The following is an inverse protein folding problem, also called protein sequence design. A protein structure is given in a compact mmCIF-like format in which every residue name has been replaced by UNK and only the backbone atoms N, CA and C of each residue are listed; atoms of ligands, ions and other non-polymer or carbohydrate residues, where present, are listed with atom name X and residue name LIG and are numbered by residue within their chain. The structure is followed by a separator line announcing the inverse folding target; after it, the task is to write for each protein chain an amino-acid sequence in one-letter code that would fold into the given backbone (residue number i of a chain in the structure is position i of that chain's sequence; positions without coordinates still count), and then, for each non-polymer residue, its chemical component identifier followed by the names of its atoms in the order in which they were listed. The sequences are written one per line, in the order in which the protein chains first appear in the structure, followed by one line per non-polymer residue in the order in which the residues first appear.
data_IF_740095522316
#
_entry.id   IF_740095522316
#
_cell.length_a   1.000
_cell.length_b   1.000
_cell.length_c   1.000
_cell.angle_alpha   90.00
_cell.angle_beta   90.00
_cell.angle_gamma   90.00
#
_symmetry.space_group_name_H-M   'P 1'
#
loop_
_entity.id
_entity.type
_entity.pdbx_description
1 polymer ?
#
# COMPACT_ATOMS: atom_id res chain seq x y z
N UNK A 1 14.40 21.61 -27.24
CA UNK A 1 14.76 20.41 -27.51
C UNK A 1 13.38 19.32 -26.95
N UNK A 2 13.27 18.45 -27.51
CA UNK A 2 12.28 17.73 -26.61
C UNK A 2 13.01 16.82 -25.72
N UNK A 3 12.97 16.66 -24.48
CA UNK A 3 13.47 16.03 -23.63
C UNK A 3 12.75 14.73 -24.02
N UNK A 4 13.96 13.89 -24.55
CA UNK A 4 13.56 12.19 -25.16
C UNK A 4 13.42 11.20 -23.52
N UNK A 5 13.43 11.70 -22.30
CA UNK A 5 13.54 10.67 -21.24
C UNK A 5 15.10 10.30 -21.35
N UNK A 6 15.00 9.07 -20.32
CA UNK A 6 15.97 8.45 -20.64
C UNK A 6 15.80 6.47 -21.66
N UNK A 7 16.23 6.15 -21.95
CA UNK A 7 16.12 4.89 -22.56
C UNK A 7 15.65 3.73 -21.94
N UNK A 8 14.99 2.96 -22.20
CA UNK A 8 14.52 1.72 -21.17
C UNK A 8 15.71 1.45 -20.44
N UNK A 9 17.04 0.90 -20.74
CA UNK A 9 18.26 0.63 -20.57
C UNK A 9 18.86 1.17 -19.34
N UNK A 10 19.06 2.62 -20.12
CA UNK A 10 19.40 3.97 -18.74
C UNK A 10 18.40 4.37 -17.42
N UNK A 11 17.47 3.74 -17.83
CA UNK A 11 16.32 4.00 -16.90
C UNK A 11 16.20 2.83 -15.97
N UNK A 12 16.15 1.68 -16.06
CA UNK A 12 16.60 0.38 -15.64
C UNK A 12 18.19 0.38 -14.42
N UNK A 13 18.90 1.18 -15.52
CA UNK A 13 20.13 1.09 -14.56
C UNK A 13 20.19 1.98 -13.60
N UNK A 14 19.67 3.25 -13.71
CA UNK A 14 19.10 4.48 -12.49
C UNK A 14 17.99 3.39 -11.63
N UNK A 15 17.00 3.13 -11.92
CA UNK A 15 16.35 2.32 -10.51
C UNK A 15 16.96 1.57 -9.88
N UNK A 16 17.80 0.62 -10.59
CA UNK A 16 18.58 -0.34 -9.81
C UNK A 16 19.29 0.34 -8.82
N UNK A 17 20.14 1.56 -9.43
CA UNK A 17 21.23 2.11 -8.56
C UNK A 17 20.39 3.05 -7.65
N UNK A 18 19.38 3.49 -7.57
CA UNK A 18 18.63 4.44 -6.57
C UNK A 18 18.21 3.45 -5.59
N UNK A 19 17.34 2.20 -5.97
CA UNK A 19 17.13 0.38 -5.01
C UNK A 19 18.65 0.43 -3.92
N UNK A 20 19.76 0.90 -4.39
CA UNK A 20 21.03 -0.02 -3.88
C UNK A 20 21.42 1.27 -3.02
N UNK A 21 21.02 2.75 -3.49
CA UNK A 21 21.81 3.49 -2.59
C UNK A 21 20.81 3.74 -1.42
N UNK A 22 19.54 3.10 -1.53
CA UNK A 22 18.50 3.27 -0.20
C UNK A 22 18.50 2.05 0.58
N UNK A 23 19.10 1.27 0.25
CA UNK A 23 19.52 0.23 1.28
C UNK A 23 20.38 0.87 2.23
N UNK A 24 19.65 0.53 3.64
CA UNK A 24 20.56 0.49 4.66
C UNK A 24 21.65 -0.71 5.26
N UNK A 25 21.61 -1.74 4.66
CA UNK A 25 21.92 -2.88 4.91
C UNK A 25 21.46 -4.21 4.61
N UNK A 26 19.71 -4.15 5.45
CA UNK A 26 19.25 -5.63 5.34
C UNK A 26 17.65 -4.97 5.21
N UNK A 27 17.55 -3.04 5.39
CA UNK A 27 16.14 -2.98 4.90
C UNK A 27 16.75 -1.67 3.65
N UNK A 28 16.08 -1.28 3.09
CA UNK A 28 15.96 -0.26 2.42
C UNK A 28 14.72 0.83 2.55
N UNK A 29 14.93 2.05 3.04
CA UNK A 29 14.57 3.16 3.06
C UNK A 29 13.34 3.02 2.00
N UNK A 30 12.15 3.51 2.29
CA UNK A 30 11.33 4.12 1.32
C UNK A 30 11.33 5.66 0.09
N UNK A 31 12.64 6.23 0.78
CA UNK A 31 12.93 7.56 0.01
C UNK A 31 14.27 7.86 0.81
N UNK A 32 15.22 8.36 0.35
CA UNK A 32 16.20 8.76 1.03
C UNK A 32 16.11 9.97 2.44
N UNK A 33 15.39 10.58 2.72
CA UNK A 33 15.22 11.85 3.91
C UNK A 33 13.66 12.00 4.11
N UNK A 34 12.91 11.85 3.39
CA UNK A 34 11.35 12.02 3.57
C UNK A 34 11.06 11.00 4.38
N UNK A 35 11.48 9.64 3.77
CA UNK A 35 11.02 8.34 4.73
C UNK A 35 12.03 7.58 4.87
N UNK A 36 13.04 7.51 5.92
CA UNK A 36 14.23 7.43 5.82
C UNK A 36 14.26 5.95 6.99
N UNK A 37 13.08 5.45 6.50
CA UNK A 37 12.98 3.77 7.26
C UNK A 37 12.13 2.98 6.69
N UNK A 38 12.17 1.93 7.08
CA UNK A 38 11.70 0.43 6.05
C UNK A 38 10.11 1.11 6.47
N UNK A 39 8.95 0.86 5.35
CA UNK A 39 7.63 1.06 5.54
C UNK A 39 7.04 -0.59 4.85
N UNK A 40 6.32 -0.75 5.38
CA UNK A 40 5.91 -2.32 5.38
C UNK A 40 4.90 -2.40 3.94
N UNK A 41 4.39 -1.75 3.22
CA UNK A 41 3.66 -1.84 1.77
C UNK A 41 4.97 -1.54 0.88
N UNK A 42 6.13 -0.53 1.23
CA UNK A 42 7.27 -0.26 0.24
C UNK A 42 7.81 -0.95 0.44
N UNK A 43 8.27 -2.05 1.16
CA UNK A 43 8.84 -3.30 1.52
C UNK A 43 9.12 -4.53 0.79
N UNK A 44 7.73 -4.53 0.58
CA UNK A 44 6.80 -6.00 -0.39
C UNK A 44 7.38 -5.39 -1.91
N UNK A 45 7.13 -3.19 -2.36
CA UNK A 45 7.14 -3.15 -3.72
C UNK A 45 8.70 -3.50 -4.04
N UNK A 46 9.33 -2.70 -2.91
CA UNK A 46 10.96 -3.04 -2.81
C UNK A 46 11.33 -4.44 -3.04
N UNK A 47 10.89 -5.58 -2.65
CA UNK A 47 11.28 -6.82 -2.95
C UNK A 47 11.11 -7.48 -4.18
N UNK A 48 9.97 -6.40 -4.47
CA UNK A 48 9.49 -7.05 -5.97
C UNK A 48 10.94 -6.40 -6.86
N UNK A 49 11.05 -5.08 -7.01
CA UNK A 49 11.89 -4.29 -7.78
C UNK A 49 13.41 -4.75 -7.15
N UNK A 50 13.95 -5.76 -6.06
CA UNK A 50 14.63 -6.27 -6.07
C UNK A 50 14.98 -7.82 -6.95
N UNK A 51 13.96 -8.54 -6.56
CA UNK A 51 13.66 -9.85 -7.53
C UNK A 51 14.60 -10.07 -8.58
N UNK A 52 14.05 -9.25 -9.46
CA UNK A 52 15.48 -9.48 -11.29
C UNK A 52 16.73 -8.58 -10.54
N UNK A 53 16.78 -8.25 -9.56
CA UNK A 53 18.47 -7.71 -9.71
C UNK A 53 19.19 -9.15 -8.51
N UNK A 54 18.57 -9.28 -7.53
CA UNK A 54 19.18 -10.29 -6.39
C UNK A 54 17.67 -10.53 -5.62
N UNK A 55 17.82 -12.46 -5.87
CA UNK A 55 16.64 -12.74 -5.02
C UNK A 55 16.77 -13.21 -3.47
N UNK A 56 17.99 -13.06 -3.29
CA UNK A 56 18.60 -13.25 -2.04
C UNK A 56 18.31 -11.94 -1.39
N UNK A 57 18.73 -10.80 -1.80
CA UNK A 57 18.79 -9.68 -1.20
C UNK A 57 16.85 -9.43 -1.14
N UNK A 58 15.83 -9.37 -2.26
CA UNK A 58 14.66 -9.31 -1.87
C UNK A 58 14.12 -10.20 -0.62
N UNK A 59 14.26 -11.18 -0.64
CA UNK A 59 14.31 -12.30 0.63
C UNK A 59 14.76 -11.39 1.77
N UNK A 60 16.19 -11.03 1.82
CA UNK A 60 16.00 -10.45 2.79
C UNK A 60 15.73 -9.02 3.48
N UNK A 61 14.91 -8.58 2.72
CA UNK A 61 13.70 -7.13 2.55
C UNK A 61 12.76 -7.77 3.66
N UNK A 62 11.94 -9.01 2.91
CA UNK A 62 11.05 -9.45 3.39
C UNK A 62 11.15 -10.05 4.85
N UNK A 63 12.62 -10.76 5.09
CA UNK A 63 12.63 -11.36 6.42
C UNK A 63 12.94 -10.41 7.31
N UNK A 64 13.61 -8.91 7.06
CA UNK A 64 13.77 -7.96 7.82
C UNK A 64 12.32 -7.45 8.33
N UNK A 65 11.13 -7.28 7.33
CA UNK A 65 9.96 -6.91 7.48
C UNK A 65 9.74 -7.73 8.45
N UNK A 66 9.66 -9.05 8.13
CA UNK A 66 8.87 -9.91 8.92
C UNK A 66 9.67 -10.49 9.99
N UNK A 67 11.12 -10.03 10.58
CA UNK A 67 11.38 -10.08 11.41
C UNK A 67 10.65 -8.82 13.16
N UNK A 68 10.01 -8.32 12.47
CA UNK A 68 9.38 -6.84 12.78
C UNK A 68 7.30 -7.14 12.89
N UNK A 69 7.47 -8.24 12.79
CA UNK A 69 6.16 -8.47 13.00
C UNK A 69 5.89 -8.74 14.47
N UNK A 70 4.46 -7.80 14.66
CA UNK A 70 3.84 -8.47 16.05
C UNK A 70 3.63 -9.37 16.59
N UNK A 71 3.46 -9.99 18.15
CA UNK A 71 3.37 -11.70 18.34
C UNK A 71 1.67 -11.99 18.32
N UNK A 72 1.00 -11.04 18.01
CA UNK A 72 -0.61 -11.28 17.83
C UNK A 72 -0.68 -11.47 15.97
N UNK A 73 0.56 -10.89 15.48
CA UNK A 73 0.63 -11.22 13.75
C UNK A 73 0.41 -9.91 12.82
N UNK A 74 0.55 -8.99 13.75
CA UNK A 74 0.35 -7.50 13.16
C UNK A 74 2.18 -7.46 12.15
N UNK A 75 1.87 -7.09 11.10
CA UNK A 75 2.84 -6.19 10.41
C UNK A 75 2.76 -4.81 10.71
N UNK A 76 3.60 -4.17 11.10
CA UNK A 76 3.39 -2.92 11.70
C UNK A 76 3.89 -2.06 10.04
N UNK A 77 3.04 -0.60 9.93
CA UNK A 77 3.29 -0.06 8.43
C UNK A 77 5.09 0.66 8.86
N UNK A 78 5.58 0.65 9.95
CA UNK A 78 7.21 1.19 9.87
C UNK A 78 7.75 0.70 10.80
N UNK A 79 9.02 -0.17 10.38
CA UNK A 79 10.22 -0.52 10.98
C UNK A 79 11.44 0.26 11.04
N UNK A 80 11.61 1.47 12.11
CA UNK A 80 12.57 2.07 12.07
C UNK A 80 13.55 2.13 12.27
N UNK A 81 15.01 2.47 11.31
CA UNK A 81 16.28 2.42 11.33
C UNK A 81 16.93 3.05 12.73
N UNK A 82 17.90 1.76 13.25
CA UNK A 82 18.38 1.48 14.20
C UNK A 82 19.38 3.53 14.12
N UNK A 83 19.70 4.47 15.04
CA UNK A 83 20.07 5.51 15.28
C UNK A 83 19.98 6.76 14.20
N UNK A 84 18.58 6.20 13.31
CA UNK A 84 18.47 7.23 12.14
C UNK A 84 17.18 8.08 12.70
N UNK A 85 17.71 9.38 12.87
CA UNK A 85 16.34 10.21 13.17
C UNK A 85 15.43 11.24 11.45
N UNK A 86 15.20 12.09 11.40
CA UNK A 86 14.42 12.46 10.66
C UNK A 86 13.15 12.80 10.05
N UNK A 87 12.09 11.66 10.78
CA UNK A 87 10.77 11.22 10.08
C UNK A 87 10.20 11.59 11.57
N UNK A 88 9.09 12.19 11.85
CA UNK A 88 7.60 12.46 12.50
C UNK A 88 7.01 11.90 11.78
N UNK A 89 5.77 10.92 13.16
CA UNK A 89 6.53 10.56 13.95
C UNK A 89 7.01 9.55 14.34
N UNK A 90 8.17 9.47 14.97
CA UNK A 90 9.81 8.51 15.33
C UNK A 90 9.08 7.98 16.49
N UNK A 91 10.06 6.92 16.90
CA UNK A 91 9.59 5.55 17.57
C UNK A 91 9.38 6.28 19.02
N UNK A 92 9.87 7.47 19.74
CA UNK A 92 9.51 7.97 21.03
C UNK A 92 8.18 8.47 20.87
N UNK A 93 7.75 8.78 19.85
CA UNK A 93 5.77 9.53 19.77
C UNK A 93 5.05 8.46 19.97
N UNK A 94 5.41 7.29 19.11
CA UNK A 94 4.45 5.92 19.52
C UNK A 94 4.87 5.58 20.59
N UNK A 95 5.49 5.11 21.30
CA UNK A 95 5.98 4.56 22.77
C UNK A 95 5.36 3.39 22.81
N UNK A 96 5.62 2.42 21.43
CA UNK A 96 5.46 1.45 21.44
C UNK A 96 6.06 -0.01 22.30
N UNK A 97 7.22 0.08 22.06
CA UNK A 97 8.38 -0.84 23.04
C UNK A 97 7.93 -0.33 24.70
N UNK A 98 7.49 0.61 25.10
CA UNK A 98 7.14 1.13 26.40
C UNK A 98 5.14 0.29 27.00
N UNK A 99 4.45 0.25 26.00
CA UNK A 99 3.27 0.45 25.92
C UNK A 99 2.78 -0.91 25.55
N UNK A 100 2.76 -0.69 24.35
CA UNK A 100 2.20 -2.68 23.79
C UNK A 100 2.89 -4.14 23.98
N UNK A 101 2.23 -5.11 24.30
CA UNK A 101 2.71 -6.27 24.77
C UNK A 101 3.24 -6.71 23.76
N UNK A 102 2.18 -6.88 22.91
CA UNK A 102 2.80 -7.61 21.52
C UNK A 102 3.82 -7.02 20.25
N UNK A 103 4.42 -6.06 20.66
CA UNK A 103 5.29 -5.35 19.80
C UNK A 103 6.43 -6.40 19.97
N UNK A 104 7.79 -6.21 19.20
CA UNK A 104 8.47 -7.47 18.55
C UNK A 104 9.71 -6.71 19.70
N UNK A 105 10.71 -7.52 20.48
CA UNK A 105 11.83 -6.81 21.20
C UNK A 105 12.96 -6.21 20.62
N UNK A 106 13.39 -5.53 20.45
CA UNK A 106 14.53 -4.87 20.10
C UNK A 106 14.48 -4.14 18.88
N UNK A 107 12.97 -4.65 18.39
CA UNK A 107 13.06 -3.33 16.91
C UNK A 107 11.90 -2.35 17.22
N UNK A 108 12.41 -0.98 16.95
CA UNK A 108 11.25 0.21 17.05
C UNK A 108 11.02 -0.27 16.16
N UNK A 109 9.28 -0.39 16.23
CA UNK A 109 8.16 -0.11 15.08
C UNK A 109 6.99 0.93 15.32
N UNK A 110 6.22 1.12 14.74
CA UNK A 110 4.75 2.29 14.54
C UNK A 110 4.00 1.23 15.62
N UNK A 111 3.05 1.55 15.75
CA UNK A 111 1.52 1.13 16.19
C UNK A 111 0.20 0.17 15.27
N UNK A 112 0.48 0.60 13.94
CA UNK A 112 -0.59 0.80 13.16
C UNK A 112 -0.24 -0.29 12.43
N UNK A 113 -0.93 -0.72 11.41
CA UNK A 113 -0.51 -1.73 10.23
C UNK A 113 -0.77 -0.90 9.11
N UNK A 114 -0.79 -1.55 7.19
CA UNK A 114 -0.58 -1.03 6.19
C UNK A 114 -1.30 -2.07 4.96
N UNK A 115 -1.59 -1.87 4.07
CA UNK A 115 -2.37 -3.07 3.25
C UNK A 115 -1.70 -4.24 2.74
N UNK A 116 -1.95 -5.40 2.58
CA UNK A 116 -1.45 -6.63 2.86
C UNK A 116 -0.53 -6.90 1.36
N UNK A 117 -0.02 -6.38 0.76
CA UNK A 117 0.84 -6.43 -0.70
C UNK A 117 1.67 -7.29 -0.64
N UNK A 118 1.99 -8.20 0.37
CA UNK A 118 3.05 -9.07 0.62
C UNK A 118 3.33 -10.20 -0.07
N UNK A 119 1.92 -11.00 -0.04
CA UNK A 119 2.14 -12.24 -0.94
C UNK A 119 2.16 -12.06 -2.43
N UNK A 120 1.87 -10.94 -2.98
CA UNK A 120 2.21 -10.32 -4.11
C UNK A 120 3.90 -10.25 -4.60
N UNK A 121 4.18 -9.54 -3.63
CA UNK A 121 6.04 -9.51 -3.28
C UNK A 121 6.67 -10.70 -3.59
N UNK A 122 6.05 -11.99 -2.67
CA UNK A 122 6.71 -13.48 -2.42
C UNK A 122 6.28 -13.74 -3.81
N UNK A 123 5.43 -14.28 -4.34
CA UNK A 123 5.02 -14.14 -5.84
C UNK A 123 6.10 -13.77 -6.68
N UNK A 124 6.40 -13.05 -7.11
CA UNK A 124 7.10 -11.94 -7.95
C UNK A 124 8.74 -12.66 -7.64
N UNK A 125 8.90 -13.12 -6.12
CA UNK A 125 10.39 -13.66 -5.95
C UNK A 125 10.43 -14.87 -6.75
N UNK A 126 9.52 -15.50 -6.29
CA UNK A 126 9.24 -17.23 -6.61
C UNK A 126 9.13 -17.22 -8.23
N UNK A 127 8.41 -16.13 -8.90
CA UNK A 127 8.61 -16.06 -10.67
C UNK A 127 10.29 -15.69 -10.94
N UNK A 128 10.99 -15.19 -10.86
CA UNK A 128 12.16 -14.37 -10.68
C UNK A 128 13.04 -15.77 -10.06
N UNK A 129 13.03 -16.56 -9.36
CA UNK A 129 13.58 -17.89 -8.40
C UNK A 129 13.48 -18.79 -9.70
N UNK A 130 12.46 -19.21 -10.61
CA UNK A 130 12.44 -20.25 -11.37
C UNK A 130 12.91 -19.31 -12.71
N UNK A 131 13.52 -18.52 -12.62
CA UNK A 131 14.17 -18.13 -14.29
C UNK A 131 15.47 -18.69 -13.74
N UNK A 132 16.23 -18.30 -12.96
CA UNK A 132 17.59 -17.86 -12.18
C UNK A 132 18.02 -19.22 -12.22
N UNK A 133 17.90 -20.64 -12.13
CA UNK A 133 18.43 -21.87 -11.95
C UNK A 133 18.46 -22.80 -10.54
N UNK A 134 18.65 -23.75 -10.40
CA UNK A 134 18.77 -24.87 -9.11
C UNK A 134 18.78 -23.81 -7.41
N UNK A 135 20.31 -23.19 -7.73
CA UNK A 135 20.44 -22.53 -6.26
C UNK A 135 19.58 -21.35 -5.99
N UNK A 136 19.05 -20.48 -6.94
CA UNK A 136 18.29 -19.64 -6.64
C UNK A 136 16.80 -19.68 -6.22
N UNK A 137 16.54 -21.06 -6.69
CA UNK A 137 15.28 -22.16 -6.60
C UNK A 137 15.49 -21.62 -5.19
N UNK A 138 16.38 -22.72 -4.33
CA UNK A 138 16.43 -22.97 -3.05
C UNK A 138 16.09 -22.33 -2.10
N UNK A 139 16.67 -20.91 -2.33
CA UNK A 139 16.96 -19.21 -1.48
C UNK A 139 15.40 -19.14 -1.33
N UNK A 140 14.69 -19.11 -2.46
CA UNK A 140 13.20 -18.71 -2.62
C UNK A 140 12.31 -19.44 -1.33
N UNK A 141 12.67 -20.68 -1.78
CA UNK A 141 12.06 -22.44 -1.41
C UNK A 141 12.12 -22.49 0.54
N UNK A 142 13.57 -21.68 0.78
CA UNK A 142 14.26 -21.80 2.32
C UNK A 142 13.76 -20.48 2.62
N UNK A 143 13.29 -19.76 2.01
CA UNK A 143 12.45 -18.34 2.65
C UNK A 143 10.73 -18.76 3.04
N UNK A 144 10.08 -19.56 2.05
CA UNK A 144 8.96 -20.22 2.41
C UNK A 144 9.15 -21.19 3.59
N UNK A 145 9.97 -21.86 3.77
CA UNK A 145 9.96 -22.72 5.21
C UNK A 145 10.12 -21.98 6.17
N UNK A 146 11.16 -20.94 6.04
CA UNK A 146 11.23 -19.98 7.45
C UNK A 146 9.81 -19.00 7.71
N UNK A 147 9.36 -18.53 6.95
CA UNK A 147 8.57 -17.46 6.86
C UNK A 147 6.45 -17.86 6.52
N UNK A 148 6.53 -19.00 5.71
CA UNK A 148 5.46 -19.47 5.68
C UNK A 148 4.47 -19.19 7.03
N UNK A 149 5.00 -19.47 7.89
CA UNK A 149 3.55 -19.45 9.31
C UNK A 149 3.61 -17.89 9.80
N UNK A 150 5.23 -17.18 9.41
CA UNK A 150 4.69 -15.76 9.47
C UNK A 150 4.12 -14.94 8.81
N UNK A 151 3.92 -15.31 7.71
CA UNK A 151 2.45 -14.60 6.57
C UNK A 151 1.15 -15.33 7.06
N UNK A 152 1.15 -16.75 7.39
CA UNK A 152 -0.26 -17.04 7.80
C UNK A 152 -1.08 -16.32 8.92
N UNK A 153 0.18 -15.89 10.00
CA UNK A 153 -0.48 -15.28 10.91
C UNK A 153 -0.69 -13.81 10.89
N UNK A 154 0.24 -13.09 9.84
CA UNK A 154 -0.55 -12.12 9.12
C UNK A 154 -1.63 -11.86 8.53
N UNK A 155 -1.75 -12.68 7.52
CA UNK A 155 -3.38 -12.82 7.39
C UNK A 155 -4.23 -13.19 8.26
N UNK A 156 -4.08 -14.01 9.25
CA UNK A 156 -4.96 -14.77 10.16
C UNK A 156 -5.43 -13.34 11.28
N UNK A 157 -4.41 -12.33 11.67
CA UNK A 157 -4.59 -11.29 12.48
C UNK A 157 -5.73 -10.37 11.42
N UNK A 158 -5.42 -10.20 10.38
CA UNK A 158 -6.18 -9.30 9.63
C UNK A 158 -7.44 -9.89 9.71
N UNK A 159 -7.93 -11.01 9.13
CA UNK A 159 -9.31 -11.64 9.58
C UNK A 159 -9.78 -11.72 10.40
N UNK A 160 -9.35 -12.06 11.61
CA UNK A 160 -9.14 -12.14 13.02
C UNK A 160 -9.68 -10.69 14.10
N UNK A 161 -8.65 -10.18 13.39
CA UNK A 161 -8.82 -8.91 14.57
C UNK A 161 -9.41 -7.34 14.12
N UNK A 162 -9.12 -7.35 12.55
CA UNK A 162 -9.62 -6.02 11.68
C UNK A 162 -11.23 -6.38 11.28
N UNK A 163 -11.64 -7.47 10.61
CA UNK A 163 -12.72 -7.54 10.29
C UNK A 163 -13.84 -8.00 11.59
N UNK A 164 -14.39 -6.80 12.38
CA UNK A 164 -15.09 -7.21 13.13
C UNK A 164 -16.14 -7.66 13.58
N UNK A 165 -16.85 -8.33 12.42
CA UNK A 165 -18.17 -8.64 12.26
C UNK A 165 -18.48 -9.63 11.38
N UNK A 166 -17.24 -10.38 11.16
CA UNK A 166 -17.13 -10.92 10.11
C UNK A 166 -17.69 -10.78 8.97
N UNK A 167 -18.06 -9.27 7.88
CA UNK A 167 -18.46 -8.90 6.96
C UNK A 167 -17.55 -9.23 5.98
N UNK A 168 -16.02 -9.48 5.76
CA UNK A 168 -15.38 -9.60 4.83
C UNK A 168 -14.57 -8.28 4.31
N UNK A 169 -14.61 -7.15 5.49
CA UNK A 169 -13.85 -6.11 5.12
C UNK A 169 -13.16 -5.10 6.35
N UNK A 170 -11.86 -4.90 6.21
CA UNK A 170 -11.24 -4.21 7.28
C UNK A 170 -11.47 -3.44 7.66
N UNK A 171 -11.54 -3.17 8.99
CA UNK A 171 -11.04 -2.07 9.73
C UNK A 171 -9.72 -1.17 10.02
N UNK A 172 -10.15 0.30 9.83
CA UNK A 172 -8.73 0.71 10.22
C UNK A 172 -9.25 1.56 10.95
N UNK A 173 -7.70 1.93 12.12
CA UNK A 173 -7.86 2.86 12.94
C UNK A 173 -7.40 4.20 12.94
N UNK A 174 -6.80 3.83 11.64
CA UNK A 174 -6.23 5.58 11.41
C UNK A 174 -5.85 5.37 9.89
N UNK A 175 -5.99 6.73 9.22
CA UNK A 175 -6.05 6.34 8.03
C UNK A 175 -4.83 6.36 7.14
N UNK A 176 -3.54 6.55 7.54
CA UNK A 176 -2.58 5.93 7.40
C UNK A 176 -2.23 4.60 7.54
N UNK A 177 -3.44 3.61 7.99
CA UNK A 177 -3.64 2.65 7.64
C UNK A 177 -3.79 1.56 5.64
N UNK A 178 -4.12 2.81 5.57
CA UNK A 178 -4.86 2.54 3.90
C UNK A 178 -3.78 2.77 3.10
N UNK A 179 -2.45 3.62 3.75
CA UNK A 179 -1.41 3.58 2.83
C UNK A 179 -2.31 5.55 1.93
N UNK A 180 -3.17 5.78 2.43
CA UNK A 180 -3.29 6.99 1.08
C UNK A 180 -3.79 8.01 2.75
N UNK A 181 -2.72 8.91 2.91
CA UNK A 181 -3.18 9.74 4.68
C UNK A 181 -4.46 10.33 3.99
N UNK A 182 -3.95 11.11 3.34
CA UNK A 182 -5.34 12.48 3.47
C UNK A 182 -6.25 12.23 1.92
N UNK A 183 -6.55 10.82 1.56
CA UNK A 183 -7.86 10.74 0.53
C UNK A 183 -8.74 11.33 0.99
N UNK A 184 -9.50 12.15 -0.31
CA UNK A 184 -11.02 12.42 0.33
C UNK A 184 -12.09 11.35 0.99
N UNK A 185 -11.43 9.88 0.86
CA UNK A 185 -12.36 9.21 1.75
C UNK A 185 -12.14 9.65 3.22
N UNK A 186 -11.64 9.77 3.95
CA UNK A 186 -11.44 9.75 4.91
C UNK A 186 -11.82 11.47 5.54
N UNK A 187 -12.44 11.78 4.91
CA UNK A 187 -12.72 13.70 5.24
C UNK A 187 -13.80 13.60 6.31
N UNK A 188 -14.18 13.02 6.03
CA UNK A 188 -15.58 12.90 7.02
C UNK A 188 -15.59 12.17 8.23
N UNK A 189 -14.84 11.05 7.86
CA UNK A 189 -14.52 10.35 9.50
C UNK A 189 -13.28 10.91 9.99
N UNK A 190 -12.58 11.73 9.41
CA UNK A 190 -12.02 12.98 10.40
C UNK A 190 -12.63 14.32 10.67
N UNK A 191 -13.04 14.59 9.88
CA UNK A 191 -14.22 15.39 10.11
C UNK A 191 -14.86 15.15 11.90
N UNK A 192 -15.14 14.00 12.19
CA UNK A 192 -15.84 13.46 13.41
C UNK A 192 -14.60 13.33 14.58
N UNK A 193 -13.27 13.58 14.43
CA UNK A 193 -12.10 13.42 15.14
C UNK A 193 -12.01 14.74 15.86
N UNK A 194 -12.54 15.13 16.99
CA UNK A 194 -12.45 16.18 17.74
C UNK A 194 -11.23 15.97 18.68
N UNK A 195 -9.61 16.57 18.41
CA UNK A 195 -8.48 16.42 19.12
C UNK A 195 -8.51 17.20 20.45
N UNK A 196 -8.03 16.16 21.40
CA UNK A 196 -7.91 16.61 22.90
C UNK A 196 -6.40 16.88 22.66
N UNK A 197 -6.17 17.85 24.00
CA UNK A 197 -4.72 18.07 24.40
C UNK A 197 -3.58 16.79 23.37
N UNK A 198 -3.38 17.31 22.34
CA UNK A 198 -1.59 16.92 21.41
C UNK A 198 -0.83 17.07 22.04
N UNK A 199 0.48 16.61 22.78
CA UNK A 199 1.43 17.20 23.18
C UNK A 199 2.17 17.95 21.68
N UNK A 200 2.77 18.89 22.14
CA UNK A 200 3.58 19.97 21.40
C UNK A 200 4.39 19.01 20.18
N UNK A 201 4.46 19.35 19.18
CA UNK A 201 5.19 18.68 18.25
C UNK A 201 5.64 19.23 16.82
N UNK A 202 7.21 19.19 16.53
CA UNK A 202 7.50 19.75 15.51
C UNK A 202 6.70 18.86 14.04
N UNK A 203 6.81 18.88 12.61
CA UNK A 203 6.23 18.29 11.67
C UNK A 203 7.61 17.93 10.91
N UNK A 204 8.27 16.94 10.63
CA UNK A 204 9.58 16.79 9.59
C UNK A 204 9.56 16.27 8.51
N UNK A 205 8.40 16.09 7.89
CA UNK A 205 8.21 16.05 6.90
C UNK A 205 7.94 17.34 5.54
N UNK A 206 7.57 18.79 6.29
CA UNK A 206 7.75 20.26 5.69
C UNK A 206 9.25 20.50 5.89
N UNK A 207 10.01 20.22 6.36
CA UNK A 207 11.96 20.37 6.17
C UNK A 207 12.13 19.86 4.84
N UNK A 208 11.83 18.97 4.59
CA UNK A 208 12.00 18.19 3.09
C UNK A 208 11.25 18.48 2.28
N UNK A 209 9.69 18.52 2.08
CA UNK A 209 8.72 18.75 1.10
C UNK A 209 8.33 20.42 1.35
N UNK A 210 8.99 21.11 1.27
CA UNK A 210 8.51 22.74 1.77
C UNK A 210 7.61 23.28 0.78
N UNK A 211 6.75 23.16 -0.46
CA UNK A 211 5.67 23.17 -1.11
C UNK A 211 4.43 22.78 -0.05
N UNK A 212 4.15 23.72 0.74
CA UNK A 212 2.53 23.04 1.37
C UNK A 212 1.75 22.93 0.76
N UNK A 213 1.62 22.81 -1.32
CA UNK A 213 0.75 22.46 -2.06
C UNK A 213 0.74 21.11 -1.93
N UNK A 214 1.86 20.44 -0.97
CA UNK A 214 1.89 18.91 -1.59
C UNK A 214 2.01 18.24 -0.76
N UNK A 215 1.40 18.25 1.25
CA UNK A 215 1.16 18.19 2.07
C UNK A 215 0.16 17.87 2.70
N UNK A 216 -0.43 17.37 3.61
CA UNK A 216 -1.44 17.62 4.55
C UNK A 216 -1.13 18.91 5.28
N UNK A 217 -2.08 19.13 5.70
CA UNK A 217 -2.50 20.27 6.39
C UNK A 217 -1.88 20.27 7.98
N UNK A 218 -1.32 20.94 8.75
CA UNK A 218 -1.64 20.81 10.52
C UNK A 218 -2.37 20.59 11.23
N UNK A 219 -3.50 20.71 10.75
CA UNK A 219 -4.88 20.62 11.17
C UNK A 219 -5.26 19.05 11.14
N UNK A 220 -5.01 18.54 9.75
CA UNK A 220 -5.08 16.86 9.27
C UNK A 220 -3.61 16.04 10.36
N UNK A 221 -2.81 16.69 10.76
CA UNK A 221 -1.86 16.26 11.57
C UNK A 221 -1.97 16.00 12.97
N UNK A 222 -2.80 17.11 13.22
CA UNK A 222 -3.28 17.29 14.55
C UNK A 222 -4.51 16.15 15.06
N UNK A 223 -5.11 15.45 13.87
CA UNK A 223 -6.01 14.46 13.91
C UNK A 223 -4.92 13.45 14.06
N UNK A 224 -4.11 12.88 12.81
CA UNK A 224 -3.55 12.02 13.05
C UNK A 224 -3.23 11.54 14.15
N UNK A 225 -2.09 12.69 14.97
CA UNK A 225 -1.13 12.77 16.24
C UNK A 225 -2.50 12.08 17.33
N UNK A 226 -3.84 12.95 17.20
CA UNK A 226 -4.56 12.65 18.25
C UNK A 226 -5.02 10.91 18.30
N UNK A 227 -5.32 10.21 17.24
CA UNK A 227 -5.28 8.93 16.97
C UNK A 227 -4.20 7.99 17.96
N UNK A 228 -2.99 8.40 17.57
CA UNK A 228 -1.81 7.91 18.33
C UNK A 228 -2.40 7.92 19.38
N UNK A 229 -2.64 9.08 20.23
CA UNK A 229 -2.50 8.93 21.83
C UNK A 229 -4.09 8.30 21.92
N UNK A 230 -5.12 8.18 21.20
CA UNK A 230 -6.06 7.29 21.61
C UNK A 230 -5.33 6.05 21.99
N UNK A 231 -4.58 5.89 20.54
CA UNK A 231 -4.01 4.17 20.62
C UNK A 231 -3.44 3.78 21.80
N UNK A 232 -2.66 4.72 22.73
CA UNK A 232 -1.61 4.60 23.79
C UNK A 232 -2.37 4.49 24.65
N UNK A 233 -3.58 4.89 24.93
CA UNK A 233 -4.51 4.98 26.11
C UNK A 233 -4.82 3.87 26.00
N UNK A 234 -4.99 3.06 25.13
CA UNK A 234 -5.59 1.56 25.84
C UNK A 234 -4.23 0.32 25.24
N UNK A 235 -3.24 1.08 25.32
CA UNK A 235 -1.84 0.55 24.93
C UNK A 235 -2.03 -0.36 23.84
N UNK A 236 -2.40 -0.14 22.52
CA UNK A 236 -2.47 -0.71 21.25
C UNK A 236 -2.76 -1.94 21.68
N UNK A 237 -3.96 -2.41 22.58
CA UNK A 237 -4.74 -3.65 22.42
C UNK A 237 -5.83 -3.75 21.58
N UNK A 238 -5.71 -4.72 20.75
CA UNK A 238 -6.67 -4.83 19.53
C UNK A 238 -7.87 -4.64 20.06
N UNK A 239 -8.63 -5.74 20.75
CA UNK A 239 -10.26 -5.53 21.68
C UNK A 239 -10.13 -4.58 22.03
N UNK A 240 -9.44 -3.67 22.60
CA UNK A 240 -9.95 -2.55 22.62
C UNK A 240 -10.01 -1.24 21.98
N UNK A 241 -9.26 -1.38 20.52
CA UNK A 241 -9.41 -0.13 20.03
C UNK A 241 -10.58 -0.12 19.35
N UNK A 242 -11.38 -1.34 18.90
CA UNK A 242 -13.31 -0.75 18.76
C UNK A 242 -13.88 0.13 19.32
N UNK A 243 -13.37 0.23 20.55
CA UNK A 243 -14.63 0.91 21.39
C UNK A 243 -13.81 2.60 21.38
N UNK A 244 -12.55 2.65 21.72
CA UNK A 244 -11.54 3.58 22.13
C UNK A 244 -10.90 4.70 20.82
N UNK A 245 -11.06 4.44 19.96
CA UNK A 245 -10.77 5.42 18.61
C UNK A 245 -12.09 6.50 18.19
N UNK A 246 -11.37 7.09 17.68
CA UNK A 246 -12.72 8.34 17.19
C UNK A 246 -12.45 7.84 16.12
N UNK A 247 -11.83 7.43 15.74
CA UNK A 247 -12.06 7.11 14.27
C UNK A 247 -11.64 5.74 13.46
N UNK A 248 -12.54 5.31 13.14
CA UNK A 248 -12.71 3.88 12.37
C UNK A 248 -13.74 3.43 10.94
N UNK A 249 -13.13 2.54 10.40
CA UNK A 249 -13.78 3.12 9.11
C UNK A 249 -13.41 1.23 8.59
N UNK A 250 -14.05 1.14 7.65
CA UNK A 250 -13.98 -0.37 7.14
C UNK A 250 -13.65 0.04 5.42
N UNK A 251 -12.05 -0.39 5.27
CA UNK A 251 -11.92 -0.28 3.74
C UNK A 251 -11.37 -0.93 2.80
N UNK A 252 -12.34 -0.68 1.86
CA UNK A 252 -12.77 -1.65 0.91
C UNK A 252 -11.76 -1.37 -0.05
N UNK A 253 -10.56 -0.96 -0.35
CA UNK A 253 -9.56 -1.44 -1.05
C UNK A 253 -8.56 -2.09 -0.12
N UNK A 254 -8.34 -1.97 0.73
CA UNK A 254 -7.56 -2.65 1.61
C UNK A 254 -8.22 -4.15 1.53
N UNK A 255 -8.94 -4.29 1.99
CA UNK A 255 -10.29 -5.59 1.70
C UNK A 255 -9.83 -6.20 0.51
N UNK A 256 -9.97 -5.67 -0.87
CA UNK A 256 -9.51 -6.12 -1.94
C UNK A 256 -8.43 -6.46 -2.17
N UNK A 257 -7.43 -5.87 -1.63
CA UNK A 257 -5.53 -6.26 -2.06
C UNK A 257 -5.87 -7.37 -0.90
N UNK A 258 -6.47 -7.07 0.26
CA UNK A 258 -6.38 -8.89 1.11
C UNK A 258 -7.14 -10.00 0.90
N UNK A 259 -8.12 -10.11 -0.07
CA UNK A 259 -8.66 -10.86 -0.65
C UNK A 259 -7.52 -11.53 -2.36
N UNK A 260 -7.14 -10.43 -3.03
CA UNK A 260 -6.03 -10.89 -3.88
C UNK A 260 -4.68 -11.58 -3.50
N UNK A 261 -4.42 -11.12 -2.31
CA UNK A 261 -2.88 -11.39 -1.43
C UNK A 261 -3.57 -12.71 -0.70
N UNK A 262 -4.35 -13.22 -0.14
CA UNK A 262 -4.96 -14.52 0.53
C UNK A 262 -5.14 -15.57 -1.01
N UNK A 263 -5.86 -14.98 -2.21
CA UNK A 263 -5.94 -16.19 -3.17
C UNK A 263 -4.48 -16.46 -4.00
N UNK A 264 -3.58 -15.31 -3.34
CA UNK A 264 -1.98 -15.57 -4.02
C UNK A 264 -1.45 -16.30 -3.32
N UNK A 265 -1.05 -16.11 -1.73
CA UNK A 265 -0.57 -16.66 -0.58
C UNK A 265 -1.44 -18.29 -0.86
N UNK A 266 -2.56 -18.58 -1.09
CA UNK A 266 -3.20 -20.08 -1.15
C UNK A 266 -2.44 -20.80 -2.51
N UNK A 267 -2.58 -20.13 -3.60
CA UNK A 267 -1.84 -20.68 -4.69
C UNK A 267 -0.44 -20.92 -4.76
N UNK A 268 0.28 -20.21 -3.58
CA UNK A 268 1.82 -20.50 -3.60
C UNK A 268 1.75 -21.74 -2.49
N UNK A 269 1.16 -21.43 -1.75
CA UNK A 269 0.84 -22.59 -0.49
C UNK A 269 0.33 -24.22 -1.38
N UNK A 270 -0.25 -23.94 -2.74
CA UNK A 270 -0.91 -25.36 -3.11
C UNK A 270 0.53 -25.44 -4.34
N UNK A 271 1.22 -24.86 -4.56
CA UNK A 271 2.13 -25.59 -5.27
C UNK A 271 3.67 -25.82 -4.51
N UNK A 272 3.96 -25.25 -3.86
CA UNK A 272 4.55 -25.59 -2.22
C UNK A 272 4.42 -26.21 -1.13
N UNK A 273 3.49 -27.20 -1.58
CA UNK A 273 3.11 -28.35 -0.87
C UNK A 273 3.06 -27.72 1.36
N UNK A 274 2.35 -26.35 0.82
CA UNK A 274 2.19 -26.15 2.31
C UNK A 274 1.02 -26.94 3.67
N UNK A 275 0.87 -26.22 4.57
CA UNK A 275 0.01 -27.11 5.11
C UNK A 275 -1.71 -27.23 4.57
N UNK A 276 -2.41 -28.13 4.32
CA UNK A 276 -3.38 -28.22 3.56
C UNK A 276 -4.52 -27.16 4.37
N UNK A 277 -4.46 -27.00 5.42
CA UNK A 277 -5.18 -26.13 6.86
C UNK A 277 -5.10 -24.81 6.60
N UNK A 278 -3.99 -24.03 6.22
CA UNK A 278 -3.44 -22.75 5.77
C UNK A 278 -4.39 -22.58 4.78
N UNK A 279 -4.38 -23.80 3.35
CA UNK A 279 -4.30 -23.35 2.28
C UNK A 279 -6.14 -23.00 1.75
N UNK A 280 -6.97 -23.87 2.94
CA UNK A 280 -8.22 -23.99 3.43
C UNK A 280 -8.53 -22.49 4.15
N UNK A 281 -7.41 -22.12 5.22
CA UNK A 281 -8.24 -20.59 5.52
C UNK A 281 -8.00 -19.41 4.80
N UNK A 282 -6.83 -19.62 4.04
CA UNK A 282 -6.54 -18.47 2.89
C UNK A 282 -7.29 -18.61 1.88
N UNK A 283 -8.10 -19.62 1.31
CA UNK A 283 -8.92 -19.34 0.17
C UNK A 283 -10.11 -19.03 0.65
N UNK A 284 -10.54 -19.47 1.75
CA UNK A 284 -12.22 -18.89 2.75
C UNK A 284 -12.40 -17.30 2.80
N UNK A 285 -10.97 -16.93 3.28
CA UNK A 285 -10.59 -15.45 3.79
C UNK A 285 -10.56 -15.08 2.08
N UNK A 286 -10.24 -15.36 0.99
CA UNK A 286 -10.09 -14.84 -0.13
C UNK A 286 -11.13 -14.24 -0.50
N UNK A 287 -12.25 -15.75 -0.42
CA UNK A 287 -13.72 -15.57 -1.05
C UNK A 287 -14.62 -14.60 0.14
N UNK A 288 -14.32 -14.56 1.50
CA UNK A 288 -14.93 -13.74 2.40
C UNK A 288 -15.12 -12.33 2.07
N UNK A 289 -13.41 -12.09 2.18
CA UNK A 289 -13.11 -10.63 1.66
C UNK A 289 -13.55 -10.04 0.00
N UNK A 290 -13.70 -10.81 -1.11
CA UNK A 290 -14.27 -11.06 -2.17
C UNK A 290 -15.65 -10.45 -1.93
N UNK A 291 -16.47 -11.23 -1.25
CA UNK A 291 -18.06 -10.62 -0.78
C UNK A 291 -17.95 -9.80 -0.35
N UNK A 292 -17.06 -9.40 0.91
CA UNK A 292 -17.39 -8.43 2.03
C UNK A 292 -17.31 -6.85 0.46
N UNK A 293 -15.69 -7.05 0.03
CA UNK A 293 -15.93 -6.04 -1.31
C UNK A 293 -17.10 -5.81 -2.13
N UNK A 294 -17.72 -6.94 -2.32
CA UNK A 294 -18.75 -6.64 -3.34
C UNK A 294 -20.06 -6.21 -2.93
N UNK A 295 -20.27 -6.50 -1.64
CA UNK A 295 -21.90 -6.19 -0.78
C UNK A 295 -21.77 -4.47 -0.80
N UNK A 296 -20.24 -3.42 -0.94
CA UNK A 296 -20.26 -2.27 -0.92
C UNK A 296 -20.55 -1.68 -2.02
N UNK A 297 -20.62 -2.32 -3.14
CA UNK A 297 -20.46 -1.59 -4.30
C UNK A 297 -22.20 -1.07 -4.89
N UNK A 298 -21.84 -0.24 -5.75
CA UNK A 298 -23.08 0.34 -6.17
C UNK A 298 -23.68 -0.52 -7.72
N UNK A 299 -24.92 -1.53 -7.68
CA UNK A 299 -25.17 -2.74 -8.35
C UNK A 299 -24.88 -2.50 -10.00
N UNK A 300 -25.36 -0.91 -10.33
CA UNK A 300 -25.32 -0.35 -11.91
C UNK A 300 -23.75 0.27 -12.00
N UNK A 301 -23.27 0.50 -11.30
CA UNK A 301 -21.81 1.15 -11.58
C UNK A 301 -20.84 0.15 -11.60
N UNK A 302 -20.87 -0.92 -9.80
CA UNK A 302 -19.69 -1.60 -9.65
C UNK A 302 -18.78 -0.63 -8.88
N UNK A 303 -19.10 0.96 -8.66
CA UNK A 303 -18.33 1.27 -7.75
C UNK A 303 -18.46 1.00 -6.39
N UNK A 304 -17.35 0.50 -5.62
CA UNK A 304 -17.26 0.49 -3.76
C UNK A 304 -17.06 1.51 -3.34
N UNK A 305 -17.58 1.25 -1.92
CA UNK A 305 -17.74 2.37 -0.92
C UNK A 305 -16.81 1.61 0.39
N UNK A 306 -16.25 2.77 1.06
CA UNK A 306 -15.90 2.68 2.54
C UNK A 306 -17.20 2.82 3.28
N UNK A 307 -16.96 2.28 4.57
CA UNK A 307 -17.98 2.42 5.37
C UNK A 307 -17.73 2.94 6.72
N UNK A 308 -18.10 4.21 7.54
CA UNK A 308 -17.90 4.75 8.46
C UNK A 308 -18.56 3.85 9.62
N UNK A 309 -17.48 3.16 10.32
CA UNK A 309 -18.05 2.56 11.52
C UNK A 309 -18.93 3.23 13.06
N UNK A 310 -18.24 4.66 12.84
CA UNK A 310 -18.67 5.77 14.28
C UNK A 310 -19.71 5.75 13.53
N UNK A 311 -20.53 6.31 12.69
CA UNK A 311 -21.55 7.21 11.96
C UNK A 311 -22.28 5.97 11.31
N UNK A 312 -21.95 4.70 11.46
CA UNK A 312 -22.80 3.79 10.24
C UNK A 312 -23.09 3.73 8.73
N UNK A 313 -22.36 4.77 8.21
CA UNK A 313 -22.49 5.35 6.57
C UNK A 313 -21.91 4.85 6.09
N UNK A 314 -22.71 4.42 4.70
CA UNK A 314 -21.30 4.48 3.57
C UNK A 314 -20.68 5.52 3.05
N UNK A 315 -19.57 5.76 2.74
CA UNK A 315 -18.43 6.99 2.43
C UNK A 315 -18.70 6.87 0.64
N UNK A 316 -19.12 8.13 0.22
CA UNK A 316 -19.03 8.00 -1.31
C UNK A 316 -18.32 8.99 -1.69
N UNK A 317 -16.78 8.24 -2.40
CA UNK A 317 -15.90 9.55 -3.04
C UNK A 317 -15.73 8.94 -4.09
N UNK A 318 -15.55 9.83 -4.74
CA UNK A 318 -14.72 9.88 -6.83
C UNK A 318 -13.37 9.57 -6.20
N UNK A 319 -12.52 8.34 -5.62
CA UNK A 319 -11.21 7.87 -5.58
C UNK A 319 -11.05 6.46 -6.36
N UNK A 320 -9.87 6.77 -6.39
CA UNK A 320 -9.35 5.46 -6.91
C UNK A 320 -9.52 3.92 -6.10
N UNK A 321 -9.97 4.59 -4.65
CA UNK A 321 -10.48 3.12 -4.03
C UNK A 321 -12.02 2.41 -4.28
N UNK A 322 -12.81 3.40 -5.48
CA UNK A 322 -14.20 2.50 -5.78
C UNK A 322 -13.46 1.37 -6.93
N UNK A 323 -12.47 1.58 -7.59
CA UNK A 323 -12.19 0.19 -8.50
C UNK A 323 -11.60 -0.88 -7.65
N UNK A 324 -11.99 -0.71 -6.09
CA UNK A 324 -11.37 -1.99 -5.80
C UNK A 324 -11.99 -3.56 -6.29
N UNK A 325 -12.64 -3.39 -6.55
CA UNK A 325 -14.00 -4.83 -6.88
C UNK A 325 -13.04 -5.43 -8.39
N UNK A 326 -12.52 -4.35 -9.32
CA UNK A 326 -11.54 -4.73 -10.54
C UNK A 326 -9.94 -5.57 -9.72
N UNK A 327 -9.95 -5.48 -8.28
CA UNK A 327 -8.29 -6.37 -7.74
C UNK A 327 -8.89 -7.57 -7.80
N UNK A 328 -9.87 -7.92 -7.10
CA UNK A 328 -10.30 -9.10 -6.28
C UNK A 328 -11.22 -9.97 -7.08
N UNK A 329 -12.33 -9.67 -8.07
CA UNK A 329 -13.04 -9.86 -8.84
C UNK A 329 -14.62 -10.04 -7.99
N UNK A 330 -15.79 -10.79 -8.91
CA UNK A 330 -16.46 -11.46 -8.41
C UNK A 330 -17.59 -10.55 -8.67
N UNK A 331 -17.88 -9.31 -9.00
CA UNK A 331 -18.93 -8.30 -9.39
C UNK A 331 -19.08 -9.22 -10.71
N UNK A 332 -20.90 -8.64 -10.72
CA UNK A 332 -21.61 -9.33 -12.31
C UNK A 332 -20.99 -8.75 -13.35
N UNK A 333 -20.96 -9.33 -14.84
CA UNK A 333 -20.53 -9.08 -15.85
C UNK A 333 -20.88 -7.40 -16.40
N UNK A 334 -22.04 -7.01 -15.99
CA UNK A 334 -22.43 -5.71 -16.38
C UNK A 334 -22.07 -4.72 -15.36
N UNK A 335 -21.75 -5.01 -13.95
CA UNK A 335 -21.29 -3.77 -13.77
C UNK A 335 -19.75 -3.77 -13.65
N UNK A 336 -18.94 -5.34 -13.92
CA UNK A 336 -17.65 -5.04 -13.52
C UNK A 336 -17.35 -4.19 -15.15
N UNK A 337 -18.22 -4.04 -15.94
CA UNK A 337 -17.90 -3.55 -17.54
C UNK A 337 -18.32 -2.15 -17.37
N UNK A 338 -19.47 -1.61 -16.55
CA UNK A 338 -19.61 -0.36 -16.13
C UNK A 338 -18.21 0.42 -15.26
N UNK A 339 -17.85 -0.46 -14.42
CA UNK A 339 -16.58 -0.27 -13.48
C UNK A 339 -15.74 0.06 -14.22
N UNK A 340 -15.00 -0.95 -15.62
CA UNK A 340 -13.67 -0.54 -16.48
C UNK A 340 -14.21 0.46 -17.29
N UNK A 341 -15.52 0.37 -17.63
CA UNK A 341 -15.93 1.99 -18.20
C UNK A 341 -15.70 3.38 -17.61
N UNK A 342 -15.59 3.17 -16.10
CA UNK A 342 -15.29 3.93 -15.28
C UNK A 342 -14.59 4.63 -15.41
N UNK A 343 -13.53 3.60 -14.95
CA UNK A 343 -11.77 3.36 -15.05
C UNK A 343 -11.22 4.58 -16.35
N UNK A 344 -11.39 3.23 -17.46
CA UNK A 344 -10.81 3.77 -19.07
C UNK A 344 -11.28 5.64 -19.74
N UNK A 345 -12.45 6.23 -19.04
CA UNK A 345 -13.37 6.89 -18.97
C UNK A 345 -12.98 8.39 -18.65
N UNK A 346 -13.62 9.57 -19.52
CA UNK A 346 -13.12 10.95 -19.22
C UNK A 346 -12.93 11.35 -17.49
N UNK A 347 -13.31 10.23 -16.47
CA UNK A 347 -13.13 10.86 -14.99
C UNK A 347 -12.05 10.52 -14.07
N UNK A 348 -11.38 9.01 -15.30
CA UNK A 348 -10.20 8.87 -14.60
C UNK A 348 -9.11 8.89 -15.64
N UNK A 349 -8.66 7.63 -16.11
CA UNK A 349 -7.40 7.44 -17.09
C UNK A 349 -7.36 8.01 -18.45
N UNK A 350 -8.80 8.00 -18.96
CA UNK A 350 -9.04 9.00 -20.17
C UNK A 350 -9.48 10.39 -20.21
N UNK A 351 -9.49 10.80 -19.22
CA UNK A 351 -9.59 12.49 -18.73
C UNK A 351 -9.22 13.39 -20.07
N UNK A 352 -9.63 14.39 -20.80
CA UNK A 352 -9.05 14.53 -21.75
C UNK A 352 -7.48 15.43 -21.59
N UNK A 353 -7.30 16.29 -19.85
CA UNK A 353 -6.13 16.49 -19.50
C UNK A 353 -5.02 16.23 -19.32
N UNK A 354 -5.42 14.66 -19.11
CA UNK A 354 -4.26 14.11 -18.73
C UNK A 354 -3.02 13.63 -19.18
N UNK A 355 -2.07 14.18 -18.54
CA UNK A 355 -0.52 13.41 -19.21
C UNK A 355 -0.19 12.73 -19.78
N UNK A 356 -0.84 11.63 -19.21
CA UNK A 356 -0.34 10.10 -18.89
C UNK A 356 -1.75 9.50 -18.68
N UNK A 357 -2.13 7.83 -20.10
CA UNK A 357 -3.58 7.35 -19.41
C UNK A 357 -3.30 6.41 -18.48
N UNK A 358 -2.94 6.85 -16.98
CA UNK A 358 -3.16 6.32 -15.81
C UNK A 358 -3.77 6.87 -15.00
N UNK A 359 -4.16 5.75 -13.67
CA UNK A 359 -5.27 6.40 -13.13
C UNK A 359 -4.79 7.42 -12.16
N UNK A 360 -5.47 8.64 -11.42
CA UNK A 360 -5.23 9.71 -10.88
C UNK A 360 -5.64 8.86 -9.51
N UNK A 361 -5.21 9.60 -7.99
CA UNK A 361 -5.87 8.88 -6.76
C UNK A 361 -7.26 9.23 -6.64
N UNK A 362 -7.45 10.47 -7.07
CA UNK A 362 -8.78 11.19 -6.89
C UNK A 362 -9.06 11.89 -8.84
N UNK A 363 -10.21 11.72 -8.97
CA UNK A 363 -11.22 11.81 -10.51
C UNK A 363 -11.14 13.25 -10.62
N UNK A 364 -10.75 13.85 -11.35
CA UNK A 364 -9.90 15.23 -11.99
C UNK A 364 -11.53 16.12 -12.01
N UNK A 365 -12.77 15.39 -12.44
CA UNK A 365 -14.08 15.65 -12.01
C UNK A 365 -14.60 15.76 -10.32
N UNK A 366 -13.69 15.38 -9.41
CA UNK A 366 -14.41 15.71 -8.39
C UNK A 366 -14.01 17.24 -7.63
N UNK A 367 -15.07 17.48 -7.02
CA UNK A 367 -15.03 18.94 -6.25
C UNK A 367 -13.82 18.56 -5.07
N UNK A 368 -13.31 17.61 -4.67
CA UNK A 368 -12.03 17.16 -4.06
C UNK A 368 -10.79 16.98 -4.52
N UNK A 369 -10.26 17.02 -5.48
CA UNK A 369 -9.56 17.10 -6.80
C UNK A 369 -8.67 18.25 -6.68
N UNK A 370 -7.33 17.82 -6.12
CA UNK A 370 -6.46 18.60 -5.55
C UNK A 370 -5.28 18.82 -6.41
N UNK A 371 -4.57 18.66 -7.54
CA UNK A 371 -3.75 18.05 -8.41
C UNK A 371 -2.52 18.01 -7.76
N UNK A 372 -1.49 18.53 -7.00
CA UNK A 372 -0.77 18.62 -6.45
C UNK A 372 -0.98 18.06 -4.95
N UNK A 373 -1.91 17.85 -4.41
CA UNK A 373 -2.09 17.67 -2.90
C UNK A 373 -2.14 16.27 -2.95
N UNK A 374 -1.05 15.75 -2.53
CA UNK A 374 -0.77 13.82 -1.94
C UNK A 374 -2.13 12.76 -2.91
N UNK A 375 -2.50 13.04 -2.01
CA UNK A 375 -3.48 11.21 -2.06
C UNK A 375 -5.08 11.83 -2.96
N UNK A 376 -5.20 13.70 -3.74
CA UNK A 376 -6.12 14.29 -3.54
C UNK A 376 -6.47 14.43 -4.87
N UNK A 377 -5.78 13.88 -5.44
CA UNK A 377 -5.18 13.88 -7.56
C UNK A 377 -4.31 13.76 -7.83
N UNK A 378 -3.19 13.45 -7.28
CA UNK A 378 -1.74 13.25 -8.17
C UNK A 378 -2.00 11.56 -8.56
N UNK A 379 -0.59 11.30 -9.75
CA UNK A 379 -0.95 10.27 -10.14
C UNK A 379 -0.03 9.34 -9.29
N UNK A 380 0.27 8.48 -8.65
CA UNK A 380 0.83 7.11 -7.98
C UNK A 380 1.26 6.41 -8.97
N UNK A 381 2.94 6.16 -8.93
CA UNK A 381 3.42 4.33 -10.07
C UNK A 381 3.28 3.67 -9.19
N UNK A 382 3.11 3.48 -8.01
CA UNK A 382 2.83 2.33 -7.29
C UNK A 382 1.19 1.74 -7.02
N UNK A 383 0.10 2.95 -7.60
CA UNK A 383 -0.67 2.56 -7.52
C UNK A 383 -1.20 1.70 -9.02
N UNK A 384 -0.11 2.47 -9.99
CA UNK A 384 -0.57 1.87 -11.69
C UNK A 384 0.43 0.41 -11.70
N UNK A 385 1.04 0.60 -11.29
CA UNK A 385 1.80 -1.10 -10.77
C UNK A 385 0.93 -1.97 -10.44
N UNK A 386 0.24 -1.40 -9.50
CA UNK A 386 -1.07 -2.70 -8.53
C UNK A 386 -1.50 -3.02 -9.37
N UNK A 387 -2.59 -1.95 -10.12
CA UNK A 387 -3.74 -2.29 -11.09
C UNK A 387 -3.06 -3.06 -12.14
N UNK A 388 -2.16 -2.50 -12.98
CA UNK A 388 -1.31 -3.18 -13.98
C UNK A 388 -0.87 -4.72 -13.93
N UNK A 389 -0.72 -5.37 -12.53
CA UNK A 389 -0.14 -6.28 -12.12
C UNK A 389 -1.32 -7.32 -11.99
N UNK A 390 -2.42 -6.67 -11.07
CA UNK A 390 -4.11 -7.36 -10.87
C UNK A 390 -4.64 -7.30 -12.39
N UNK A 391 -4.65 -6.56 -13.11
CA UNK A 391 -5.09 -6.77 -14.44
C UNK A 391 -4.20 -7.72 -15.54
N UNK A 392 -3.15 -7.78 -15.43
CA UNK A 392 -2.85 -8.88 -15.75
C UNK A 392 -3.43 -10.46 -15.41
N UNK A 393 -3.01 -10.30 -13.90
CA UNK A 393 -3.44 -11.58 -13.34
C UNK A 393 -4.98 -11.75 -13.58
N UNK A 394 -5.82 -10.97 -13.90
CA UNK A 394 -7.25 -11.26 -14.33
C UNK A 394 -7.28 -11.44 -15.94
N UNK A 395 -6.45 -11.60 -16.85
CA UNK A 395 -6.34 -11.73 -17.95
C UNK A 395 -6.78 -10.73 -19.35
N UNK A 396 -6.39 -9.66 -18.07
CA UNK A 396 -6.72 -8.37 -19.23
C UNK A 396 -5.49 -7.65 -19.47
N UNK A 397 -4.76 -8.39 -20.54
CA UNK A 397 -3.37 -8.30 -20.55
C UNK A 397 -2.99 -6.99 -21.45
N UNK A 398 -4.33 -6.78 -22.66
CA UNK A 398 -3.92 -5.24 -23.12
C UNK A 398 -3.99 -4.31 -22.38
N UNK A 399 -5.18 -4.33 -21.46
CA UNK A 399 -5.15 -3.23 -20.29
C UNK A 399 -4.35 -2.70 -19.18
N UNK A 400 -3.70 -4.12 -18.63
CA UNK A 400 -2.01 -4.28 -17.66
C UNK A 400 -1.06 -3.51 -19.14
N UNK A 401 -0.92 -4.02 -20.26
CA UNK A 401 0.08 -3.41 -21.15
C UNK A 401 -0.25 -2.07 -21.01
N UNK A 402 -1.06 -1.56 -21.57
CA UNK A 402 -1.87 0.16 -21.72
C UNK A 402 -0.93 0.98 -20.77
N UNK A 403 -1.20 0.30 -19.12
CA UNK A 403 -0.88 0.74 -17.96
C UNK A 403 0.62 0.81 -17.75
N UNK A 404 0.98 -0.41 -18.27
CA UNK A 404 2.71 -1.04 -17.75
C UNK A 404 3.21 0.31 -19.01
N UNK A 405 2.96 1.18 -19.83
CA UNK A 405 3.71 1.42 -21.15
C UNK A 405 3.34 2.63 -21.02
N UNK A 406 2.03 3.25 -20.60
CA UNK A 406 1.85 4.71 -19.84
C UNK A 406 2.69 5.32 -18.18
N UNK A 407 2.62 4.30 -17.96
CA UNK A 407 3.76 4.16 -16.49
C UNK A 407 5.11 4.26 -16.72
N UNK A 408 5.69 3.62 -17.50
CA UNK A 408 6.96 3.52 -17.97
C UNK A 408 7.29 5.50 -18.55
N UNK A 409 6.33 5.57 -19.79
CA UNK A 409 6.37 6.82 -20.30
C UNK A 409 6.33 7.83 -19.27
N UNK A 410 5.53 8.19 -18.10
CA UNK A 410 6.10 8.73 -17.03
C UNK A 410 6.90 9.12 -16.24
N UNK A 411 7.39 8.04 -15.77
CA UNK A 411 8.82 7.49 -15.00
C UNK A 411 9.79 8.02 -15.78
N UNK A 412 9.94 8.05 -17.14
CA UNK A 412 11.26 8.21 -18.08
C UNK A 412 11.87 9.62 -17.83
N UNK A 413 10.92 10.55 -16.96
CA UNK A 413 12.26 11.41 -16.87
C UNK A 413 13.43 11.17 -15.77
N UNK A 414 13.49 9.79 -15.10
CA UNK A 414 14.12 9.42 -14.44
C UNK A 414 14.13 9.97 -13.09
N UNK A 415 13.11 10.83 -12.50
CA UNK A 415 13.24 11.04 -10.99
C UNK A 415 12.80 10.42 -10.11
N UNK A 416 11.73 9.38 -10.27
CA UNK A 416 11.47 8.39 -9.50
C UNK A 416 10.89 8.87 -8.55
N UNK A 417 10.07 9.79 -8.86
CA UNK A 417 9.02 10.66 -7.58
C UNK A 417 8.06 9.56 -7.33
N UNK A 418 7.41 10.31 -6.08
CA UNK A 418 6.58 9.53 -5.04
C UNK A 418 5.32 9.56 -5.86
N UNK A 419 4.70 10.94 -6.53
CA UNK A 419 3.79 10.81 -7.16
C UNK A 419 3.90 11.77 -7.98
N UNK A 420 2.90 12.28 -9.31
CA UNK A 420 3.09 13.26 -10.40
C UNK A 420 1.82 13.87 -10.44
N UNK A 421 1.76 14.90 -10.86
CA UNK A 421 1.11 15.63 -11.07
C UNK A 421 0.17 15.96 -12.44
N UNK A 422 -0.93 15.21 -12.57
CA UNK A 422 -2.17 14.41 -13.40
C UNK A 422 -1.66 15.04 -14.82
N UNK A 423 -1.55 16.40 -14.88
CA UNK A 423 -2.39 17.45 -16.15
C UNK A 423 -0.80 17.83 -17.05
N UNK A 424 0.42 18.11 -16.37
CA UNK A 424 1.70 18.45 -16.68
C UNK A 424 2.53 17.52 -16.27
N UNK A 425 2.59 16.72 -15.47
CA UNK A 425 3.76 15.41 -15.51
C UNK A 425 5.02 15.88 -14.84
N UNK A 426 4.90 17.04 -13.31
CA UNK A 426 5.78 17.61 -12.57
C UNK A 426 5.77 16.10 -11.57
N UNK A 427 6.93 15.86 -11.97
CA UNK A 427 7.53 15.25 -10.52
C UNK A 427 6.83 15.64 -9.22
N UNK A 428 6.38 15.52 -7.93
CA UNK A 428 6.04 15.68 -7.30
C UNK A 428 6.79 14.37 -5.37
N UNK A 429 6.28 15.65 -4.47
CA UNK A 429 6.65 14.49 -3.62
C UNK A 429 8.07 14.27 -3.11
N UNK A 430 8.47 13.11 -2.40
CA UNK A 430 9.86 12.39 -2.31
C UNK A 430 10.32 12.51 -4.09
N UNK A 431 11.70 12.70 -4.13
CA UNK A 431 12.33 12.21 -5.06
C UNK A 431 13.13 10.99 -4.78
N UNK A 432 13.36 10.27 -5.75
CA UNK A 432 13.86 8.94 -5.59
C UNK A 432 13.26 7.90 -4.76
N UNK A 433 11.85 8.16 -4.82
CA UNK A 433 11.21 6.90 -3.65
C UNK A 433 11.44 5.39 -4.73
N UNK A 434 11.27 4.74 -3.48
CA UNK A 434 12.11 3.17 -3.72
C UNK A 434 10.91 2.45 -4.15
N UNK A 435 9.94 2.21 -4.10
CA UNK A 435 9.12 1.71 -4.70
C UNK A 435 8.86 2.51 -6.54
N UNK A 436 9.11 3.33 -7.05
CA UNK A 436 8.93 4.10 -8.21
C UNK A 436 9.71 3.48 -8.71
N UNK A 437 10.89 3.35 -8.48
CA UNK A 437 12.21 2.37 -8.89
C UNK A 437 11.73 0.64 -9.09
N UNK A 438 11.15 0.49 -8.02
CA UNK A 438 10.69 -0.77 -8.03
C UNK A 438 9.55 -1.31 -9.36
N UNK A 439 8.66 -0.28 -9.15
CA UNK A 439 8.03 -0.58 -10.67
C UNK A 439 8.54 -0.53 -11.73
N UNK A 440 9.11 0.03 -12.20
CA UNK A 440 10.18 0.40 -13.53
C UNK A 440 11.32 -1.16 -13.61
N UNK A 441 11.71 -1.21 -12.43
CA UNK A 441 12.84 -2.13 -12.71
C UNK A 441 11.61 -3.74 -12.84
N UNK A 442 10.55 -4.10 -12.58
CA UNK A 442 9.29 -5.27 -13.02
C UNK A 442 8.71 -5.02 -14.04
N UNK A 443 8.65 -3.57 -14.08
CA UNK A 443 8.13 -3.22 -15.73
C UNK A 443 8.93 -3.82 -17.00
N UNK A 444 10.71 -3.45 -16.90
CA UNK A 444 11.62 -3.70 -17.42
C UNK A 444 12.17 -4.90 -17.40
N UNK A 445 11.89 -5.54 -16.35
CA UNK A 445 12.67 -7.28 -16.31
C UNK A 445 11.87 -8.24 -16.73
#
# INVERSE_FOLDING_TARGET
MADRGFTPTQLAARAAYLLRGNDLGTMTSAAPKLYPHMWSWDAAFVAVGLAPLSVERAVVELDTLLSAQWKNGMIPHIVFANGVDGYFPGPTRWDVNALAAHAPLGTATSGITQPPVHAIAVQRILDHSRRHGRTTRAVAEEFLDRRWSDLVRWHRWLAEARDLDGNGRIALYHGWESGMDNSPRWDLAYANVVAGQVPAYQRADLAVVTDLSQRPTDNEYDRYLWLLEEMKAVRYEDSQLATAMSFAVEDVFVSAVFSMACDVLATIGEEHSRPNSDVRDLRGWADRFRQGVIATTDERSGAAKDFDLRTGRWVHTETIAMFAPLLCGGLSRDAERALLRTFEGPKFCGHPDMRFAVPPSTSPVSGDFRPREYWRGPVWPVITWLFSWAFARRGWAERSHVLRSEGLRQASDGSFAEYYEPFTGEPLGSMQQSWTAAAVLDWLG
#
